data_IF_770186341808
#
_entry.id   IF_770186341808
#
_cell.length_a   1.000
_cell.length_b   1.000
_cell.length_c   1.000
_cell.angle_alpha   90.00
_cell.angle_beta   90.00
_cell.angle_gamma   90.00
#
_symmetry.space_group_name_H-M   'P 1'
#
loop_
_entity.id
_entity.type
_entity.pdbx_description
1 polymer ?
#
# COMPACT_ATOMS: atom_id res chain seq x y z
N UNK A 1 -8.18 -0.36 -10.10
CA UNK A 1 -7.85 -0.52 -8.88
C UNK A 1 -7.51 -2.01 -8.20
N UNK A 2 -7.51 -2.25 -7.25
CA UNK A 2 -7.25 -3.64 -6.47
C UNK A 2 -8.44 -3.99 -6.04
N UNK A 3 -9.90 -3.49 -6.26
CA UNK A 3 -11.03 -4.27 -5.66
C UNK A 3 -11.25 -5.31 -6.77
N UNK A 4 -12.32 -5.98 -6.43
CA UNK A 4 -13.06 -7.07 -6.99
C UNK A 4 -13.96 -7.01 -8.32
N UNK A 5 -13.88 -7.36 -9.48
CA UNK A 5 -15.02 -7.06 -10.51
C UNK A 5 -16.22 -7.30 -10.24
N UNK A 6 -16.82 -8.13 -9.00
CA UNK A 6 -18.20 -7.66 -8.29
C UNK A 6 -18.54 -6.51 -7.73
N UNK A 7 -17.15 -5.83 -7.63
CA UNK A 7 -17.76 -4.26 -6.73
C UNK A 7 -18.46 -3.71 -7.25
N UNK A 8 -19.40 -3.54 -7.91
CA UNK A 8 -20.44 -2.93 -8.78
C UNK A 8 -20.61 -1.84 -7.84
N UNK A 9 -21.22 -1.51 -6.70
CA UNK A 9 -21.85 -0.70 -5.58
C UNK A 9 -23.39 -1.30 -5.52
N UNK A 10 -23.62 -2.25 -5.75
CA UNK A 10 -24.99 -3.10 -5.76
C UNK A 10 -25.72 -2.97 -4.52
N UNK A 11 -24.65 -3.59 -3.40
CA UNK A 11 -25.15 -3.04 -2.25
C UNK A 11 -26.01 -1.89 -1.41
N UNK A 12 -24.73 -1.14 -1.98
CA UNK A 12 -25.15 0.70 -1.63
C UNK A 12 -26.65 0.96 -2.63
N UNK A 13 -26.75 0.29 -3.94
CA UNK A 13 -27.64 0.93 -4.80
C UNK A 13 -28.83 0.06 -3.86
N UNK A 14 -29.16 -1.20 -3.58
CA UNK A 14 -30.44 -1.88 -3.31
C UNK A 14 -30.24 -0.79 -1.61
N UNK A 15 -29.94 -0.47 -1.12
CA UNK A 15 -30.57 0.22 0.34
C UNK A 15 -30.86 1.28 0.08
N UNK A 16 -29.97 2.21 -1.17
CA UNK A 16 -30.91 3.41 -1.46
C UNK A 16 -31.95 3.29 -1.59
N UNK A 17 -32.53 2.35 -2.55
CA UNK A 17 -33.70 1.79 -3.47
C UNK A 17 -34.67 2.09 -2.02
N UNK A 18 -34.50 1.45 -0.54
CA UNK A 18 -35.39 1.58 0.36
C UNK A 18 -35.23 2.40 1.22
N UNK A 19 -34.59 3.46 0.94
CA UNK A 19 -34.23 4.75 1.91
C UNK A 19 -33.06 5.31 2.43
N UNK A 20 -32.34 4.34 2.32
CA UNK A 20 -30.92 4.81 3.37
C UNK A 20 -30.64 5.64 2.86
N UNK A 21 -29.82 6.57 3.84
CA UNK A 21 -28.77 7.72 3.90
C UNK A 21 -27.55 6.76 3.46
N UNK A 22 -26.66 8.02 3.20
CA UNK A 22 -25.22 7.56 2.87
C UNK A 22 -24.11 8.98 3.49
N UNK A 23 -22.69 8.31 3.17
CA UNK A 23 -22.09 9.47 3.74
C UNK A 23 -20.59 9.03 3.11
N UNK A 24 -20.04 10.46 2.92
CA UNK A 24 -18.62 10.34 2.29
C UNK A 24 -18.47 9.43 0.72
N UNK A 25 -19.73 9.11 0.29
CA UNK A 25 -19.73 8.96 -1.33
C UNK A 25 -19.01 9.51 -2.52
N UNK A 26 -17.89 10.50 -2.34
CA UNK A 26 -17.01 11.13 -2.86
C UNK A 26 -15.74 10.79 -2.35
N UNK A 27 -15.44 10.07 -1.71
CA UNK A 27 -14.40 9.70 -0.96
C UNK A 27 -13.51 8.42 -1.53
N UNK A 28 -12.13 8.03 -1.41
CA UNK A 28 -11.81 6.90 -1.91
C UNK A 28 -10.36 6.50 -0.89
N UNK A 29 -10.34 5.50 -0.82
CA UNK A 29 -8.52 5.57 -0.39
C UNK A 29 -8.17 4.74 -1.63
N UNK A 30 -6.88 5.32 -1.91
CA UNK A 30 -5.75 5.34 -2.59
C UNK A 30 -4.70 3.93 -1.53
N UNK A 31 -3.98 3.28 -2.14
CA UNK A 31 -3.50 2.10 -1.63
C UNK A 31 -1.86 2.57 -2.43
N UNK A 32 -1.01 2.96 -1.78
CA UNK A 32 0.61 3.52 -2.27
C UNK A 32 1.00 2.25 -3.22
N UNK A 33 1.15 0.77 -2.74
CA UNK A 33 1.65 -0.16 -3.48
C UNK A 33 0.76 -1.05 -4.16
N UNK A 34 0.58 -0.34 -5.49
CA UNK A 34 -0.07 -1.16 -6.38
C UNK A 34 0.93 -1.71 -7.40
N UNK A 35 1.09 -2.92 -8.13
CA UNK A 35 1.43 -3.32 -9.29
C UNK A 35 0.59 -3.25 -10.65
N UNK A 36 1.10 -1.74 -11.44
CA UNK A 36 0.28 -1.44 -12.58
C UNK A 36 -0.42 -2.03 -13.77
N UNK A 37 0.36 -3.86 -14.53
CA UNK A 37 -0.21 -4.14 -15.35
C UNK A 37 -1.42 -4.55 -14.78
N UNK A 38 -1.45 -5.73 -13.41
CA UNK A 38 -2.56 -6.64 -13.53
C UNK A 38 -3.76 -5.70 -12.38
N UNK A 39 -2.92 -4.48 -11.47
CA UNK A 39 -3.93 -4.04 -10.54
C UNK A 39 -3.24 -4.63 -9.19
N UNK A 40 -2.81 -5.28 -8.96
CA UNK A 40 -2.58 -6.29 -7.87
C UNK A 40 -1.69 -5.67 -6.66
N UNK A 41 -2.47 -5.46 -5.85
CA UNK A 41 -2.27 -5.00 -4.33
C UNK A 41 -1.08 -5.81 -3.88
N UNK A 42 0.01 -5.09 -3.82
CA UNK A 42 1.35 -5.00 -2.65
C UNK A 42 1.35 -4.88 -1.74
N UNK A 43 1.29 -5.92 -0.41
CA UNK A 43 0.51 -5.88 1.13
C UNK A 43 1.56 -4.59 1.49
N UNK A 44 0.76 -4.28 2.38
CA UNK A 44 2.14 -3.40 3.60
C UNK A 44 2.52 -4.82 4.28
N UNK A 45 2.08 -5.83 4.68
CA UNK A 45 3.12 -6.99 5.06
C UNK A 45 4.60 -6.66 4.41
N UNK A 46 4.95 -6.45 3.51
CA UNK A 46 6.25 -6.57 3.01
C UNK A 46 7.00 -5.30 3.11
N UNK A 47 6.28 -4.22 3.59
CA UNK A 47 7.20 -2.91 4.12
C UNK A 47 7.25 -3.60 5.82
N UNK A 48 6.45 -3.60 6.40
CA UNK A 48 6.04 -4.16 7.54
C UNK A 48 7.58 -5.76 8.02
N UNK A 49 7.80 -6.32 7.06
CA UNK A 49 8.98 -6.99 7.04
C UNK A 49 10.16 -6.51 6.73
N UNK A 50 10.74 -5.28 6.45
CA UNK A 50 11.53 -4.29 6.63
C UNK A 50 11.81 -3.89 5.04
N UNK A 51 11.05 -4.08 4.14
CA UNK A 51 11.13 -3.53 2.88
C UNK A 51 11.45 -2.07 2.97
N UNK A 52 11.83 -0.98 1.74
CA UNK A 52 11.98 0.29 2.01
C UNK A 52 11.19 0.49 0.02
N UNK A 53 11.19 1.90 -0.29
CA UNK A 53 10.78 2.42 -1.08
C UNK A 53 11.20 3.13 -1.90
N UNK A 54 11.98 2.96 -3.01
CA UNK A 54 13.10 3.98 -3.97
C UNK A 54 12.46 4.05 -4.92
N UNK A 55 12.32 5.47 -5.04
CA UNK A 55 12.38 5.96 -6.69
C UNK A 55 13.52 5.31 -7.95
N UNK A 56 13.16 6.17 -9.30
CA UNK A 56 13.81 5.56 -9.66
C UNK A 56 15.41 5.99 -10.02
N UNK A 57 15.54 7.15 -9.41
CA UNK A 57 17.21 8.00 -8.79
C UNK A 57 17.50 6.85 -8.06
N UNK A 58 17.42 5.77 -7.31
CA UNK A 58 17.81 5.54 -6.65
C UNK A 58 17.90 5.42 -4.81
N UNK A 59 16.83 6.23 -4.89
CA UNK A 59 16.89 6.88 -3.79
C UNK A 59 15.47 6.68 -2.52
N UNK A 60 15.70 6.65 -1.29
CA UNK A 60 14.32 6.23 -0.89
C UNK A 60 13.92 8.11 -0.72
N UNK A 61 12.57 8.57 -0.49
CA UNK A 61 12.01 9.76 -0.50
C UNK A 61 11.72 10.13 0.78
N UNK A 62 10.60 9.57 1.02
CA UNK A 62 9.78 9.64 2.34
C UNK A 62 9.66 8.25 3.49
N UNK A 63 8.83 8.03 4.65
CA UNK A 63 8.60 6.99 5.37
C UNK A 63 7.72 6.50 4.92
N UNK A 64 8.13 4.95 5.11
CA UNK A 64 7.26 3.99 3.99
C UNK A 64 6.28 3.37 4.70
N UNK A 65 6.34 3.68 6.36
CA UNK A 65 5.74 3.13 7.13
C UNK A 65 4.25 4.44 7.66
N UNK A 66 4.52 5.65 6.73
CA UNK A 66 3.15 6.32 7.19
C UNK A 66 1.90 6.17 6.62
N UNK A 67 0.96 6.67 6.83
CA UNK A 67 -0.85 6.60 6.36
C UNK A 67 -0.10 6.38 5.03
N UNK A 68 -1.30 5.86 4.42
CA UNK A 68 -2.06 5.20 2.44
C UNK A 68 -1.78 6.34 2.10
N UNK A 69 -2.62 7.81 2.23
CA UNK A 69 -2.64 9.02 1.50
C UNK A 69 -1.02 9.71 1.51
N UNK A 70 -0.48 9.91 2.58
CA UNK A 70 0.89 10.26 2.50
C UNK A 70 2.09 9.67 1.86
N UNK A 71 2.09 8.52 1.86
CA UNK A 71 2.95 7.27 1.62
C UNK A 71 2.47 7.52 -0.46
N UNK A 72 1.08 7.58 -0.53
CA UNK A 72 0.62 8.03 -1.72
C UNK A 72 0.96 8.90 -2.46
N UNK A 73 0.48 10.31 -1.72
CA UNK A 73 1.01 11.24 -2.34
C UNK A 73 2.94 11.94 -2.77
N UNK A 74 3.21 11.11 -1.61
CA UNK A 74 4.67 11.19 -1.87
C UNK A 74 5.20 10.65 -3.36
N UNK A 75 4.42 9.29 -3.61
CA UNK A 75 4.83 8.82 -4.83
C UNK A 75 4.64 9.33 -6.35
N UNK A 76 3.17 10.14 -5.75
CA UNK A 76 2.68 11.02 -7.14
C UNK A 76 3.10 12.32 -7.42
N UNK A 77 4.44 12.50 -6.34
CA UNK A 77 4.96 13.89 -6.27
C UNK A 77 6.26 13.62 -6.69
N UNK A 78 7.14 12.32 -7.35
CA UNK A 78 8.16 11.59 -7.89
C UNK A 78 7.99 12.29 -9.52
N UNK A 79 8.93 12.63 -10.31
CA UNK A 79 8.76 12.78 -11.40
C UNK A 79 7.99 11.68 -12.25
N UNK A 80 8.88 10.47 -11.64
CA UNK A 80 8.11 8.97 -12.73
C UNK A 80 6.73 8.70 -12.27
N UNK A 81 6.10 9.36 -10.94
CA UNK A 81 5.12 9.06 -10.40
C UNK A 81 4.86 7.18 -10.48
N UNK A 82 6.21 6.89 -9.82
CA UNK A 82 6.05 5.52 -9.28
C UNK A 82 7.43 5.51 -8.52
N UNK A 83 7.24 4.04 -7.64
CA UNK A 83 8.53 3.79 -7.16
C UNK A 83 8.86 2.32 -7.20
N UNK A 84 9.94 1.93 -6.53
CA UNK A 84 10.46 0.40 -6.51
C UNK A 84 9.83 0.20 -5.05
N UNK A 85 9.09 -1.04 -4.32
CA UNK A 85 9.62 -1.98 -3.23
C UNK A 85 10.75 -2.65 -3.38
N UNK A 86 11.60 -2.30 -2.28
CA UNK A 86 12.80 -2.69 -2.39
C UNK A 86 12.95 -3.75 -1.19
N UNK A 87 13.47 -5.16 -1.22
CA UNK A 87 13.50 -6.33 -0.10
C UNK A 87 14.61 -6.92 -0.97
N UNK A 88 15.32 -7.75 0.26
CA UNK A 88 16.42 -8.74 0.44
C UNK A 88 15.51 -10.41 0.36
N UNK A 89 16.93 -11.08 0.26
CA UNK A 89 16.24 -12.76 0.79
C UNK A 89 15.50 -12.70 2.30
N UNK A 90 16.38 -11.97 2.95
CA UNK A 90 15.89 -12.64 4.69
C UNK A 90 14.26 -11.83 5.00
N UNK A 91 14.16 -10.61 3.86
CA UNK A 91 12.49 -10.22 3.91
C UNK A 91 11.81 -11.21 3.18
N UNK A 92 11.99 -11.89 2.30
CA UNK A 92 11.63 -12.77 1.38
C UNK A 92 10.85 -13.97 2.12
N UNK A 93 12.09 -14.43 3.24
CA UNK A 93 12.06 -15.84 3.86
C UNK A 93 11.03 -15.76 4.90
N UNK A 94 10.72 -14.15 5.47
CA UNK A 94 9.94 -13.82 6.82
C UNK A 94 8.74 -13.51 6.30
N UNK A 95 7.98 -13.11 5.01
CA UNK A 95 7.02 -12.96 4.22
C UNK A 95 6.72 -13.60 3.14
N UNK A 96 5.47 -14.84 3.64
CA UNK A 96 4.84 -15.41 1.90
C UNK A 96 4.74 -14.67 1.18
N UNK A 97 3.79 -13.88 1.20
CA UNK A 97 3.55 -13.13 -0.17
C UNK A 97 4.38 -13.19 -0.85
N UNK A 98 5.43 -12.67 -0.71
CA UNK A 98 6.94 -12.77 -1.58
C UNK A 98 6.65 -13.00 -2.41
N UNK A 99 6.60 -14.53 -2.09
CA UNK A 99 6.89 -16.03 -2.91
C UNK A 99 5.39 -15.84 -4.29
N UNK A 100 4.67 -15.12 -3.66
CA UNK A 100 3.27 -15.35 -4.77
C UNK A 100 3.81 -13.89 -5.77
N UNK A 101 4.38 -13.45 -4.95
CA UNK A 101 4.46 -11.63 -6.08
C UNK A 101 5.64 -12.41 -7.14
N UNK A 102 6.91 -13.19 -6.96
CA UNK A 102 7.86 -13.91 -7.64
C UNK A 102 7.16 -14.77 -8.40
N UNK A 103 5.95 -15.20 -8.31
CA UNK A 103 5.45 -16.46 -8.63
C UNK A 103 4.46 -16.17 -10.10
N UNK A 104 3.95 -14.84 -9.89
CA UNK A 104 3.63 -13.91 -10.55
C UNK A 104 3.94 -13.28 -11.89
N UNK A 105 5.47 -13.19 -11.24
CA UNK A 105 6.08 -12.57 -12.22
C UNK A 105 6.38 -10.91 -11.99
N UNK A 106 5.80 -10.63 -10.55
CA UNK A 106 5.83 -8.86 -10.39
C UNK A 106 7.47 -8.99 -10.53
N UNK A 107 8.26 -9.25 -9.89
CA UNK A 107 9.41 -9.11 -9.14
C UNK A 107 10.95 -9.57 -10.23
N UNK A 108 11.39 -8.00 -9.96
CA UNK A 108 12.67 -8.28 -10.89
C UNK A 108 13.80 -8.32 -9.83
N UNK A 109 14.98 -9.04 -10.13
CA UNK A 109 15.30 -10.00 -8.94
C UNK A 109 17.12 -9.48 -9.50
N UNK A 110 18.18 -9.62 -8.66
CA UNK A 110 20.10 -9.28 -9.05
C UNK A 110 20.23 -9.92 -7.71
N UNK A 111 21.45 -10.43 -8.27
CA UNK A 111 22.37 -10.89 -7.30
C UNK A 111 23.26 -9.98 -6.54
N UNK A 112 23.09 -8.61 -6.72
CA UNK A 112 23.67 -8.06 -6.01
C UNK A 112 23.16 -6.25 -6.02
N UNK A 113 23.48 -5.69 -5.25
CA UNK A 113 22.76 -4.30 -5.30
C UNK A 113 22.93 -3.59 -6.90
N UNK A 114 24.16 -3.99 -6.30
CA UNK A 114 24.34 -3.02 -8.38
C UNK A 114 23.61 -3.81 -9.75
N UNK A 115 23.97 -5.41 -9.71
CA UNK A 115 22.70 -5.82 -10.79
C UNK A 115 21.40 -5.89 -10.45
N UNK A 116 21.16 -5.82 -9.40
CA UNK A 116 19.74 -5.18 -9.26
C UNK A 116 19.22 -3.19 -9.94
N UNK A 117 20.23 -3.08 -9.55
CA UNK A 117 20.02 -1.38 -9.80
C UNK A 117 20.20 -1.33 -11.28
N UNK A 118 21.21 -2.02 -11.94
CA UNK A 118 21.27 -2.43 -13.63
C UNK A 118 19.89 -2.85 -14.10
N UNK A 119 19.56 -3.53 -13.83
CA UNK A 119 18.23 -4.41 -14.77
C UNK A 119 17.22 -2.87 -13.82
N UNK A 120 16.54 -2.18 -13.23
CA UNK A 120 16.04 -1.25 -13.44
C UNK A 120 16.95 -0.33 -13.82
N UNK A 121 17.86 0.31 -14.33
CA UNK A 121 17.96 1.28 -14.95
C UNK A 121 18.25 3.00 -14.13
N UNK A 122 18.53 2.36 -12.61
CA UNK A 122 19.08 2.86 -11.41
C UNK A 122 20.25 3.50 -11.61
N UNK A 123 20.14 4.78 -10.83
CA UNK A 123 21.82 4.91 -10.66
C UNK A 123 22.68 4.22 -9.40
N UNK A 124 23.59 3.44 -9.97
CA UNK A 124 24.07 2.32 -8.62
C UNK A 124 24.85 3.22 -7.49
N UNK A 125 25.06 4.07 -7.54
CA UNK A 125 25.77 4.69 -6.53
C UNK A 125 25.15 5.17 -5.66
N UNK A 126 23.97 6.08 -6.03
CA UNK A 126 22.74 6.20 -5.42
C UNK A 126 22.04 5.57 -4.71
N UNK A 127 21.90 4.38 -5.10
CA UNK A 127 20.94 2.71 -4.69
C UNK A 127 22.06 2.54 -3.92
N UNK A 128 23.45 1.84 -3.83
CA UNK A 128 24.28 1.77 -2.79
C UNK A 128 24.25 2.37 -1.51
N UNK A 129 24.52 3.75 -2.05
CA UNK A 129 23.97 4.84 -0.77
C UNK A 129 22.56 4.59 0.12
N UNK A 130 21.63 4.50 -0.37
CA UNK A 130 20.33 4.53 -0.05
C UNK A 130 20.43 3.31 0.97
N UNK A 131 20.81 1.83 0.67
CA UNK A 131 20.37 0.78 1.36
C UNK A 131 21.97 1.27 2.70
N UNK A 132 22.97 1.36 2.34
CA UNK A 132 23.74 1.86 3.26
C UNK A 132 23.42 2.21 4.64
N UNK A 133 22.52 3.68 4.08
CA UNK A 133 21.85 4.32 5.20
C UNK A 133 20.58 3.65 6.00
N UNK A 134 20.28 3.31 5.01
CA UNK A 134 18.74 2.54 5.47
C UNK A 134 19.53 1.15 6.63
N UNK A 135 20.44 0.27 6.05
CA UNK A 135 20.98 -0.58 7.24
C UNK A 135 21.47 0.02 8.07
N UNK A 136 22.38 1.16 8.47
CA UNK A 136 22.92 2.26 9.72
C UNK A 136 21.69 2.69 10.70
N UNK A 137 20.34 2.48 9.71
CA UNK A 137 19.34 3.18 10.44
C UNK A 137 18.83 2.01 11.48
N UNK A 138 19.00 0.50 11.18
CA UNK A 138 18.34 -0.56 11.17
C UNK A 138 19.03 -0.83 12.31
N UNK A 139 20.72 -0.68 12.10
CA UNK A 139 21.57 -1.28 13.64
C UNK A 139 21.02 -0.30 14.22
N UNK A 140 20.93 1.22 14.30
CA UNK A 140 20.36 2.12 15.48
C UNK A 140 19.58 2.02 15.93
N UNK A 141 18.34 1.21 14.94
CA UNK A 141 16.80 1.72 15.45
C UNK A 141 16.19 2.84 15.66
N UNK A 142 16.81 3.60 14.54
CA UNK A 142 16.67 4.74 14.60
C UNK A 142 16.98 5.99 12.73
N UNK A 143 16.08 5.99 12.22
CA UNK A 143 15.91 6.58 11.26
C UNK A 143 15.85 7.57 11.20
N UNK A 144 16.99 8.61 11.30
CA UNK A 144 17.59 10.01 10.91
C UNK A 144 16.82 10.71 9.96
N UNK A 145 16.84 10.16 8.42
CA UNK A 145 16.51 10.95 7.28
C UNK A 145 15.34 10.55 7.00
N UNK A 146 14.08 9.84 7.57
CA UNK A 146 12.90 10.35 7.15
C UNK A 146 11.79 9.26 8.67
N UNK A 147 12.80 9.67 9.80
CA UNK A 147 12.00 9.27 10.89
C UNK A 147 10.92 7.56 10.99
N UNK A 148 11.00 7.18 10.55
CA UNK A 148 10.55 5.53 9.94
C UNK A 148 11.09 4.94 11.44
N UNK A 149 9.98 4.83 12.26
CA UNK A 149 9.97 4.09 13.78
C UNK A 149 9.96 2.68 14.20
N UNK A 150 9.56 2.00 12.99
CA UNK A 150 8.27 0.83 12.85
C UNK A 150 9.38 0.32 12.05
N UNK A 151 8.84 -1.24 11.94
CA UNK A 151 9.79 -2.37 10.48
C UNK A 151 11.07 -1.91 10.40
N UNK A 152 11.82 -1.40 11.33
CA UNK A 152 13.68 -1.70 11.12
C UNK A 152 13.62 -2.72 11.53
N UNK A 153 13.58 -3.77 11.28
CA UNK A 153 13.94 -4.90 11.35
C UNK A 153 14.90 -5.82 10.90
N UNK A 154 15.56 -5.47 9.69
CA UNK A 154 16.82 -6.19 9.10
C UNK A 154 17.32 -5.44 8.14
N UNK A 155 18.50 -5.40 8.14
CA UNK A 155 19.60 -4.72 7.60
C UNK A 155 18.96 -5.39 5.37
N UNK A 156 18.71 -4.60 4.82
CA UNK A 156 18.91 -5.39 3.14
C UNK A 156 20.19 -5.55 2.83
N UNK A 157 20.95 -6.41 3.20
CA UNK A 157 22.30 -7.18 2.83
C UNK A 157 22.44 -8.52 2.31
N UNK A 158 21.28 -9.05 2.45
CA UNK A 158 21.91 -10.69 1.68
C UNK A 158 20.90 -10.90 0.72
N UNK A 159 21.87 -11.00 -0.04
CA UNK A 159 21.41 -11.63 -1.27
C UNK A 159 20.45 -13.11 -1.80
N UNK A 160 19.67 -13.25 -2.88
CA UNK A 160 19.26 -12.28 -4.11
C UNK A 160 18.15 -11.28 -3.85
N UNK A 161 18.66 -9.94 -4.22
CA UNK A 161 17.72 -8.80 -4.17
C UNK A 161 16.87 -8.49 -5.24
N UNK A 162 15.78 -7.88 -4.55
CA UNK A 162 14.39 -8.06 -5.36
C UNK A 162 13.79 -6.89 -4.99
N UNK A 163 13.15 -6.31 -6.66
CA UNK A 163 12.23 -4.87 -6.26
C UNK A 163 10.85 -5.72 -7.43
N UNK A 164 10.21 -4.95 -6.87
CA UNK A 164 8.19 -4.78 -7.74
C UNK A 164 8.52 -2.61 -7.94
N UNK A 165 7.90 -2.71 -9.10
CA UNK A 165 7.21 -1.45 -9.46
C UNK A 165 5.81 -1.46 -9.13
N UNK A 166 5.93 0.02 -8.17
CA UNK A 166 4.38 0.39 -8.02
C UNK A 166 3.86 1.71 -8.13
N UNK A 167 2.81 1.58 -8.49
CA UNK A 167 2.41 3.28 -8.37
C UNK A 167 0.70 3.11 -7.33
N UNK A 168 0.64 4.14 -6.79
CA UNK A 168 -0.86 4.21 -6.28
C UNK A 168 -2.45 3.92 -7.01
N UNK A 169 -3.02 3.43 -6.38
CA UNK A 169 -4.26 2.77 -7.07
C UNK A 169 -5.22 2.70 -6.15
N UNK A 170 -6.31 2.89 -6.77
CA UNK A 170 -7.50 2.78 -5.98
C UNK A 170 -7.76 1.54 -5.30
N UNK A 171 -8.47 1.83 -3.97
CA UNK A 171 -8.20 0.72 -2.75
C UNK A 171 -9.85 -0.04 -2.62
N UNK A 172 -10.49 1.13 -1.81
CA UNK A 172 -11.10 1.25 -1.15
C UNK A 172 -12.13 2.17 -1.18
N UNK A 173 -13.25 2.19 -1.29
CA UNK A 173 -14.37 3.24 -0.82
C UNK A 173 -14.60 3.31 0.58
N UNK A 174 -14.75 4.65 0.97
CA UNK A 174 -14.82 5.18 2.10
C UNK A 174 -16.60 5.43 2.19
N UNK A 175 -17.19 5.72 1.04
CA UNK A 175 -18.43 6.07 1.48
C UNK A 175 -19.03 5.01 1.21
N UNK A 176 -20.56 5.14 1.95
CA UNK A 176 -21.18 3.69 1.91
C UNK A 176 -22.34 4.16 2.36
N UNK A 177 -23.07 3.30 3.01
CA UNK A 177 -24.20 3.80 3.93
C UNK A 177 -24.64 3.73 5.27
N UNK A 178 -25.18 4.91 6.10
CA UNK A 178 -24.94 5.06 7.46
C UNK A 178 -25.71 4.23 7.79
N UNK A 179 -25.16 2.88 9.05
CA UNK A 179 -25.84 2.80 10.06
C UNK A 179 -25.47 3.09 11.85
N UNK A 180 -26.28 2.50 12.96
CA UNK A 180 -25.88 2.83 14.10
C UNK A 180 -24.89 1.27 14.04
N UNK A 181 -24.37 1.62 15.92
CA UNK A 181 -23.61 0.86 16.56
C UNK A 181 -24.19 -0.56 16.34
N UNK A 182 -25.76 -0.81 16.53
CA UNK A 182 -26.43 -2.08 16.40
C UNK A 182 -26.16 -2.50 14.88
N UNK A 183 -25.62 -2.25 13.58
CA UNK A 183 -25.10 -2.33 12.63
C UNK A 183 -26.36 -1.89 11.76
N UNK A 184 -27.70 -1.81 12.40
CA UNK A 184 -28.65 -1.43 11.54
C UNK A 184 -28.79 -0.11 10.61
N UNK A 185 -29.22 -0.28 9.57
CA UNK A 185 -29.11 1.10 8.50
C UNK A 185 -30.50 1.97 8.89
N UNK A 186 -29.88 3.58 8.85
CA UNK A 186 -29.91 4.84 8.67
C UNK A 186 -30.66 5.56 7.41
N UNK A 187 -31.67 5.93 7.35
CA UNK A 187 -32.32 6.56 6.75
C UNK A 187 -31.32 8.35 6.27
N UNK A 188 -32.09 9.58 5.84
CA UNK A 188 -31.48 10.62 5.92
C UNK A 188 -31.19 11.26 7.11
N UNK A 189 -32.64 10.97 8.04
CA UNK A 189 -32.86 11.28 9.04
C UNK A 189 -32.47 11.17 10.47
N UNK A 190 -31.86 9.75 9.94
CA UNK A 190 -30.85 8.94 11.32
C UNK A 190 -32.18 8.15 11.66
N UNK A 191 -32.72 7.84 11.12
CA UNK A 191 -33.59 7.17 11.45
C UNK A 191 -33.48 5.82 11.11
N UNK A 192 -33.83 4.59 12.29
CA UNK A 192 -33.62 3.12 11.93
C UNK A 192 -34.65 2.55 10.40
N UNK A 193 -34.05 1.90 9.39
CA UNK A 193 -34.73 1.41 8.16
C UNK A 193 -34.86 -0.18 9.12
N UNK A 194 -36.14 -0.76 9.46
CA UNK A 194 -36.34 -1.75 10.12
C UNK A 194 -36.56 -3.05 9.10
N UNK A 195 -35.42 -3.80 9.86
CA UNK A 195 -35.03 -4.95 9.12
C UNK A 195 -33.99 -5.27 7.92
N UNK A 196 -33.35 -3.89 7.88
CA UNK A 196 -32.02 -3.56 7.01
C UNK A 196 -30.60 -3.31 7.70
N UNK A 197 -29.77 -4.05 7.71
CA UNK A 197 -28.47 -4.22 8.22
C UNK A 197 -27.78 -4.24 7.14
N UNK A 198 -26.35 -3.52 7.56
CA UNK A 198 -25.00 -3.22 6.42
C UNK A 198 -23.90 -3.39 7.72
N UNK A 199 -22.55 -4.07 7.04
CA UNK A 199 -21.30 -4.24 7.61
C UNK A 199 -20.49 -4.06 6.23
N UNK A 200 -19.53 -3.76 6.44
CA UNK A 200 -17.93 -3.70 5.87
C UNK A 200 -18.02 -2.47 4.74
N UNK A 201 -17.35 -2.64 3.53
CA UNK A 201 -16.97 -1.61 2.70
C UNK A 201 -18.32 -0.66 2.05
N UNK A 202 -19.33 -1.49 2.41
CA UNK A 202 -20.86 -0.96 2.05
C UNK A 202 -21.93 0.30 2.96
N UNK A 203 -20.49 0.29 3.79
CA UNK A 203 -20.95 1.42 4.84
C UNK A 203 -20.13 2.18 5.11
N UNK A 204 -20.63 3.41 4.99
CA UNK A 204 -19.03 5.04 5.20
C UNK A 204 -19.62 5.58 6.60
N UNK A 205 -18.51 6.34 6.94
CA UNK A 205 -18.18 7.02 7.71
C UNK A 205 -17.34 5.86 8.84
N UNK A 206 -16.84 5.00 8.36
CA UNK A 206 -16.36 4.24 9.37
C UNK A 206 -14.47 3.70 8.94
N UNK A 207 -14.83 3.60 7.98
CA UNK A 207 -13.28 3.72 7.49
C UNK A 207 -12.80 5.32 7.43
N UNK A 208 -11.10 5.88 6.60
CA UNK A 208 -10.69 6.85 6.56
C UNK A 208 -9.79 7.23 7.82
N UNK A 209 -9.11 8.13 7.19
CA UNK A 209 -8.25 9.54 8.01
C UNK A 209 -7.62 10.24 7.38
#
# INVERSE_FOLDING_TARGET
TTNHKGATGSGIAILQNIGAGTVDMGEIQIHPTVEQTTSYLISEAIRGGGAILVSQAGKRFFNEMETRDKVSANIIALPEKFAYVVFDEQVRLNNKAADEYIAKGFVISGSSPRDLAAKLEMNSDAFLATLESYNVAVDKQHDTEFGRKTALRHPINQGPFYAIRIAPGVHHTMGGVTINTETCVLDAQQQVLGGAFAAGEVVGGIHGG
#
